data_IF_471954331439
#
_entry.id   IF_471954331439
#
_cell.length_a   1.000
_cell.length_b   1.000
_cell.length_c   1.000
_cell.angle_alpha   90.00
_cell.angle_beta   90.00
_cell.angle_gamma   90.00
#
_symmetry.space_group_name_H-M   'P 1'
#
loop_
_entity.id
_entity.type
_entity.pdbx_description
1 polymer ?
#
# COMPACT_ATOMS: atom_id res chain seq x y z
N UNK A 1 27.08 -6.80 -9.02
CA UNK A 1 26.60 -7.83 -8.02
C UNK A 1 26.01 -7.10 -6.46
N UNK A 2 27.17 -6.90 -6.04
CA UNK A 2 27.17 -6.32 -4.59
C UNK A 2 25.90 -4.67 -4.31
N UNK A 3 26.53 -4.18 -5.47
CA UNK A 3 25.93 -2.73 -5.42
C UNK A 3 23.86 -2.93 -5.68
N UNK A 4 23.90 -3.87 -6.86
CA UNK A 4 22.54 -4.02 -6.94
C UNK A 4 21.99 -4.40 -5.96
N UNK A 5 22.46 -5.71 -5.23
CA UNK A 5 21.81 -5.82 -4.03
C UNK A 5 21.66 -4.95 -2.74
N UNK A 6 22.65 -4.46 -2.23
CA UNK A 6 22.31 -3.22 -1.64
C UNK A 6 21.22 -2.19 -2.19
N UNK A 7 20.93 -1.93 -3.13
CA UNK A 7 20.52 -0.82 -3.59
C UNK A 7 18.99 -1.36 -3.28
N UNK A 8 18.75 -2.92 -3.82
CA UNK A 8 17.64 -3.73 -3.39
C UNK A 8 17.26 -3.96 -1.92
N UNK A 9 17.89 -3.44 -1.08
CA UNK A 9 17.42 -3.37 0.45
C UNK A 9 17.35 -2.27 0.35
N UNK A 10 17.93 -1.16 0.06
CA UNK A 10 17.51 0.04 0.36
C UNK A 10 16.26 0.30 -0.48
N UNK A 11 15.79 0.47 -1.57
CA UNK A 11 14.59 0.31 -1.94
C UNK A 11 13.54 -0.58 -1.34
N UNK A 12 13.73 -1.56 -0.95
CA UNK A 12 12.58 -2.13 -0.21
C UNK A 12 12.53 -1.69 1.04
N UNK A 13 13.81 -0.89 1.95
CA UNK A 13 13.00 -0.15 3.08
C UNK A 13 12.38 1.12 2.65
N UNK A 14 12.89 1.76 1.24
CA UNK A 14 11.82 2.61 1.19
C UNK A 14 10.58 2.13 0.54
N UNK A 15 10.16 1.56 -0.03
CA UNK A 15 8.97 0.41 0.20
C UNK A 15 7.86 0.31 1.21
N UNK A 16 8.49 0.13 1.88
CA UNK A 16 7.66 -0.49 3.65
C UNK A 16 7.25 1.25 3.68
N UNK A 17 7.47 1.95 3.72
CA UNK A 17 7.39 3.65 3.88
C UNK A 17 6.21 4.12 3.30
N UNK A 18 6.84 3.71 1.56
CA UNK A 18 5.30 4.22 1.11
C UNK A 18 4.31 3.20 0.81
N UNK A 19 4.30 2.32 0.93
CA UNK A 19 3.08 1.11 1.16
C UNK A 19 2.15 1.47 2.59
N UNK A 20 3.08 1.11 3.62
CA UNK A 20 2.64 2.04 4.46
C UNK A 20 1.26 3.07 4.49
N UNK A 21 2.08 3.76 3.74
CA UNK A 21 1.18 5.33 3.30
C UNK A 21 -0.31 5.20 2.18
N UNK A 22 0.04 4.44 1.12
CA UNK A 22 -0.68 4.35 0.54
C UNK A 22 -1.88 3.33 0.77
N UNK A 23 -2.02 2.51 1.90
CA UNK A 23 -2.49 1.60 2.60
C UNK A 23 -3.23 2.46 3.21
N UNK A 24 -2.71 3.33 4.25
CA UNK A 24 -3.56 4.30 5.14
C UNK A 24 -4.25 5.31 4.14
N UNK A 25 -3.93 5.77 3.03
CA UNK A 25 -4.97 6.61 2.56
C UNK A 25 -6.11 5.58 1.91
N UNK A 26 -5.92 4.21 1.25
CA UNK A 26 -6.53 3.62 1.37
C UNK A 26 -7.89 3.14 2.50
N UNK A 27 -7.43 2.87 3.03
CA UNK A 27 -7.85 2.67 4.55
C UNK A 27 -9.09 3.97 4.72
N UNK A 28 -8.07 5.30 4.55
CA UNK A 28 -9.68 6.41 4.66
C UNK A 28 -10.07 6.86 3.82
N UNK A 29 -9.73 5.89 2.78
CA UNK A 29 -11.02 5.87 1.19
C UNK A 29 -12.03 4.64 1.54
N UNK A 30 -12.06 4.30 3.33
CA UNK A 30 -13.10 3.25 3.25
C UNK A 30 -12.75 1.81 2.37
N UNK A 31 -11.75 1.71 1.48
CA UNK A 31 -11.24 0.98 0.66
C UNK A 31 -12.33 0.81 -0.81
N UNK A 32 -12.43 1.88 -1.06
CA UNK A 32 -13.30 2.02 -2.75
C UNK A 32 -12.63 2.46 -3.14
N UNK A 33 -12.00 2.06 -4.47
CA UNK A 33 -11.41 2.92 -5.70
C UNK A 33 -11.77 4.48 -6.11
N UNK A 34 -12.88 4.03 -5.99
CA UNK A 34 -13.74 5.63 -6.87
C UNK A 34 -13.03 7.03 -5.84
N UNK A 35 -13.00 6.62 -4.31
CA UNK A 35 -12.94 7.61 -3.52
C UNK A 35 -11.22 7.58 -3.52
N UNK A 36 -10.66 7.07 -3.51
CA UNK A 36 -8.92 6.72 -3.63
C UNK A 36 -8.90 7.40 -4.84
N UNK A 37 -9.13 6.95 -6.11
CA UNK A 37 -8.70 7.76 -7.17
C UNK A 37 -9.60 9.26 -7.02
N UNK A 38 -10.68 9.40 -6.95
CA UNK A 38 -10.62 10.82 -6.53
C UNK A 38 -9.92 11.76 -5.79
N UNK A 39 -9.14 10.79 -4.41
CA UNK A 39 -8.26 11.38 -3.24
C UNK A 39 -6.63 11.88 -4.60
N UNK A 40 -6.29 10.83 -5.16
CA UNK A 40 -5.33 10.60 -5.67
C UNK A 40 -5.19 11.86 -7.20
N UNK A 41 -6.10 12.02 -8.12
CA UNK A 41 -5.86 12.44 -9.35
C UNK A 41 -5.83 14.21 -9.08
N UNK A 42 -6.84 15.18 -7.76
CA UNK A 42 -5.98 16.39 -7.95
C UNK A 42 -4.73 16.59 -7.14
N UNK A 43 -3.65 16.16 -7.50
CA UNK A 43 -2.16 16.43 -7.36
C UNK A 43 -1.74 15.75 -6.29
N UNK A 44 -2.24 14.60 -5.68
CA UNK A 44 -1.67 13.64 -4.66
C UNK A 44 -0.74 12.53 -5.39
N UNK A 45 -1.00 12.51 -6.69
CA UNK A 45 0.38 11.97 -7.15
C UNK A 45 1.04 11.82 -7.26
N UNK A 46 1.16 13.62 -6.78
CA UNK A 46 3.01 14.06 -6.80
C UNK A 46 2.82 14.46 -5.61
N UNK A 47 2.67 13.94 -4.24
CA UNK A 47 3.15 14.16 -2.69
C UNK A 47 4.21 14.13 -2.86
N UNK A 48 4.92 14.74 -1.23
CA UNK A 48 6.35 14.90 -1.02
C UNK A 48 6.96 13.18 -0.41
N UNK A 49 6.14 12.39 -0.27
CA UNK A 49 6.76 10.66 -0.74
C UNK A 49 6.55 10.16 -1.90
N UNK A 50 6.39 10.54 -3.09
CA UNK A 50 5.93 10.04 -4.36
C UNK A 50 7.27 11.08 -4.92
N UNK A 51 7.14 12.31 -4.48
CA UNK A 51 9.00 13.00 -4.80
C UNK A 51 9.92 12.17 -4.67
N UNK A 52 10.17 12.03 -3.28
CA UNK A 52 11.31 10.86 -3.04
C UNK A 52 11.22 9.37 -3.99
N UNK A 53 10.14 8.83 -4.17
CA UNK A 53 9.82 7.75 -5.21
C UNK A 53 10.61 8.20 -6.28
N UNK A 54 10.61 9.46 -7.16
CA UNK A 54 10.94 9.76 -8.53
C UNK A 54 12.34 10.11 -8.15
N UNK A 55 12.84 10.51 -7.01
CA UNK A 55 14.38 10.75 -6.88
C UNK A 55 14.87 9.06 -6.89
N UNK A 56 14.68 8.40 -6.48
CA UNK A 56 15.05 6.84 -6.44
C UNK A 56 15.72 6.60 -7.82
N UNK A 57 15.06 6.97 -8.80
CA UNK A 57 15.19 6.61 -10.33
C UNK A 57 16.43 7.00 -10.78
N UNK A 58 17.13 8.29 -10.14
CA UNK A 58 17.94 8.75 -10.60
C UNK A 58 19.55 8.11 -9.94
N UNK A 59 19.55 7.51 -8.81
CA UNK A 59 20.99 6.11 -8.17
C UNK A 59 20.39 4.61 -9.03
N UNK A 60 19.08 5.02 -9.64
CA UNK A 60 18.61 3.27 -9.67
C UNK A 60 19.79 3.05 -11.63
N UNK A 61 19.42 4.73 -12.44
CA UNK A 61 20.72 4.28 -13.67
C UNK A 61 21.84 4.45 -13.81
N UNK A 62 22.15 4.97 -12.22
CA UNK A 62 23.70 4.85 -12.16
C UNK A 62 24.02 3.76 -10.82
N UNK A 63 23.93 2.63 -11.27
CA UNK A 63 24.38 1.34 -10.10
C UNK A 63 25.60 0.75 -9.49
N UNK A 64 25.84 2.40 -9.30
CA UNK A 64 27.46 1.98 -8.33
C UNK A 64 27.32 2.42 -7.03
N UNK A 65 28.24 2.71 -5.84
CA UNK A 65 28.40 2.79 -4.37
C UNK A 65 27.88 4.36 -4.68
N UNK A 66 28.53 5.29 -5.26
CA UNK A 66 27.92 6.56 -5.03
C UNK A 66 26.32 6.38 -5.26
N UNK A 67 26.03 6.10 -5.94
CA UNK A 67 24.34 6.11 -6.51
C UNK A 67 23.56 5.15 -5.14
N UNK A 68 23.76 4.14 -4.80
CA UNK A 68 23.60 3.44 -3.72
C UNK A 68 23.70 4.53 -1.95
N UNK A 69 24.98 5.17 -2.10
CA UNK A 69 24.96 6.35 -1.09
C UNK A 69 23.80 7.49 -0.73
N UNK A 70 23.38 7.70 -2.83
CA UNK A 70 22.24 8.08 -2.67
C UNK A 70 20.81 8.07 -2.28
N UNK A 71 20.42 6.93 -2.99
CA UNK A 71 19.36 6.23 -2.33
C UNK A 71 19.14 6.24 -1.12
N UNK A 72 19.92 5.68 -0.08
CA UNK A 72 20.07 5.34 1.04
C UNK A 72 20.41 7.03 1.74
N UNK A 73 20.32 8.04 0.78
CA UNK A 73 20.20 9.21 1.73
C UNK A 73 18.74 9.79 1.15
N UNK A 74 18.46 9.00 0.18
CA UNK A 74 17.42 9.17 -0.04
C UNK A 74 16.32 9.33 0.68
N UNK A 75 16.31 7.32 0.78
CA UNK A 75 15.06 6.81 1.91
C UNK A 75 15.70 7.33 3.69
N UNK A 76 16.44 7.73 3.88
CA UNK A 76 16.93 8.72 5.53
C UNK A 76 16.04 9.44 5.57
N UNK A 77 16.00 10.58 4.09
CA UNK A 77 15.18 11.49 4.21
C UNK A 77 13.92 11.79 4.36
N UNK A 78 13.31 10.64 3.28
CA UNK A 78 11.47 10.37 3.32
C UNK A 78 11.68 9.67 4.96
N UNK A 79 12.13 8.67 5.41
CA UNK A 79 11.67 8.37 6.73
C UNK A 79 11.87 9.40 7.93
N UNK A 80 12.79 10.60 7.59
CA UNK A 80 12.58 11.82 8.75
C UNK A 80 11.25 12.32 8.38
N UNK A 81 11.08 12.51 7.42
CA UNK A 81 9.64 13.51 6.72
C UNK A 81 8.75 12.74 7.06
N UNK A 82 8.26 11.55 7.43
CA UNK A 82 7.59 10.34 7.52
C UNK A 82 7.05 10.68 9.28
N UNK A 83 8.34 10.52 9.86
CA UNK A 83 8.45 10.49 11.47
C UNK A 83 7.92 11.78 11.43
N UNK A 84 7.67 13.01 10.65
CA UNK A 84 7.51 14.36 11.64
C UNK A 84 5.55 14.43 11.23
N UNK A 85 5.27 13.76 10.50
CA UNK A 85 3.85 13.59 9.82
C UNK A 85 3.24 13.24 10.98
N UNK A 86 1.69 14.15 11.62
CA UNK A 86 0.73 13.45 12.39
C UNK A 86 -0.65 13.09 11.85
N UNK A 87 -1.05 12.17 11.50
CA UNK A 87 -2.40 12.02 10.66
C UNK A 87 -3.41 12.42 11.82
N UNK A 88 -4.35 12.77 11.50
CA UNK A 88 -5.34 13.01 12.14
C UNK A 88 -6.30 12.10 13.14
N UNK A 89 -6.07 10.78 11.99
CA UNK A 89 -7.04 9.27 12.37
C UNK A 89 -5.84 8.36 12.05
N UNK A 90 -4.61 7.64 12.86
CA UNK A 90 -4.01 6.92 12.68
C UNK A 90 -4.25 5.54 12.07
N UNK A 91 -3.31 5.03 11.21
CA UNK A 91 -3.46 3.85 10.65
C UNK A 91 -3.76 2.59 11.71
N UNK A 92 -5.12 2.24 11.60
CA UNK A 92 -5.94 1.12 12.35
C UNK A 92 -4.89 -0.20 11.74
N UNK A 93 -4.10 -1.05 12.19
CA UNK A 93 -3.99 -2.15 11.79
C UNK A 93 -5.17 -3.78 12.12
N UNK A 94 -5.97 -3.43 11.62
CA UNK A 94 -6.89 -4.51 11.18
C UNK A 94 -6.71 -5.78 10.14
N UNK A 95 -7.29 -7.38 10.18
CA UNK A 95 -6.96 -8.25 9.62
C UNK A 95 -6.94 -7.91 8.20
N UNK A 96 -7.65 -7.19 7.84
CA UNK A 96 -7.92 -6.78 6.29
C UNK A 96 -6.33 -5.93 6.11
N UNK A 97 -6.10 -5.24 7.04
CA UNK A 97 -4.85 -4.09 6.78
C UNK A 97 -3.51 -4.77 6.45
N UNK A 98 -3.42 -6.06 7.72
CA UNK A 98 -2.57 -6.75 7.55
C UNK A 98 -2.51 -7.49 6.51
N UNK A 99 -3.58 -8.50 5.78
CA UNK A 99 -3.35 -8.86 4.69
C UNK A 99 -2.90 -8.26 3.04
N UNK A 100 -4.03 -7.40 3.15
CA UNK A 100 -3.50 -6.34 2.20
C UNK A 100 -1.43 -5.84 1.93
N UNK A 101 -1.29 -5.71 3.74
CA UNK A 101 0.52 -5.28 3.73
C UNK A 101 0.92 -6.76 3.06
N UNK A 102 0.74 -7.92 3.77
CA UNK A 102 1.72 -9.23 3.39
C UNK A 102 1.65 -9.45 1.77
N UNK A 103 0.45 -9.15 1.13
CA UNK A 103 -0.23 -9.54 -0.30
C UNK A 103 1.24 -8.06 -1.30
N UNK A 104 1.41 -6.76 -0.70
CA UNK A 104 2.07 -5.66 -1.66
C UNK A 104 3.16 -6.22 -1.29
N UNK A 105 3.62 -6.76 0.03
CA UNK A 105 5.08 -6.99 0.08
C UNK A 105 5.08 -8.12 -0.99
N UNK A 106 4.39 -9.55 -0.66
CA UNK A 106 4.63 -10.46 -1.84
C UNK A 106 4.78 -9.80 -3.21
N UNK A 107 4.28 -9.04 -3.41
CA UNK A 107 3.62 -8.63 -5.22
C UNK A 107 5.10 -7.81 -5.33
N UNK A 108 5.61 -6.87 -4.11
CA UNK A 108 6.84 -6.36 -4.52
C UNK A 108 8.25 -6.87 -4.42
N UNK A 109 8.06 -8.36 -3.61
CA UNK A 109 9.53 -9.35 -3.35
C UNK A 109 9.13 -10.26 -4.96
N UNK A 110 8.73 -10.24 -5.13
CA UNK A 110 8.05 -10.99 -6.90
C UNK A 110 8.97 -10.52 -8.38
N UNK A 111 8.09 -9.01 -7.88
CA UNK A 111 8.76 -8.06 -9.27
C UNK A 111 10.12 -7.79 -8.95
N UNK A 112 10.38 -7.64 -7.75
CA UNK A 112 12.53 -7.55 -7.06
C UNK A 112 12.76 -8.72 -7.67
N UNK A 113 12.22 -9.95 -7.53
CA UNK A 113 13.16 -11.43 -7.91
C UNK A 113 12.62 -11.96 -9.18
N UNK A 114 11.62 -11.52 -10.14
CA UNK A 114 12.03 -11.41 -11.36
C UNK A 114 12.97 -10.82 -12.49
N UNK A 115 12.82 -9.42 -11.82
CA UNK A 115 14.04 -8.11 -12.61
C UNK A 115 15.51 -8.75 -12.09
N UNK A 116 15.77 -9.15 -10.99
CA UNK A 116 17.08 -9.62 -10.70
C UNK A 116 17.05 -10.86 -11.71
N UNK A 117 16.35 -11.94 -11.77
CA UNK A 117 16.67 -13.20 -12.10
C UNK A 117 16.92 -12.91 -14.17
N UNK A 118 15.73 -11.99 -14.75
CA UNK A 118 16.09 -12.04 -15.75
C UNK A 118 16.47 -10.73 -16.29
N UNK A 119 16.43 -9.83 -15.79
CA UNK A 119 16.42 -8.17 -16.36
C UNK A 119 17.57 -7.78 -15.36
N UNK A 120 18.60 -8.60 -14.99
CA UNK A 120 19.93 -8.01 -14.17
C UNK A 120 20.12 -6.30 -14.50
N UNK A 121 20.06 -6.23 -15.71
CA UNK A 121 21.00 -4.70 -15.97
C UNK A 121 19.92 -3.83 -16.13
N UNK A 122 18.96 -4.47 -15.67
CA UNK A 122 17.96 -3.05 -15.69
C UNK A 122 17.27 -3.54 -14.33
N UNK A 123 17.24 -4.42 -13.71
CA UNK A 123 16.85 -4.76 -12.11
C UNK A 123 16.57 -3.78 -11.23
N UNK A 124 17.59 -2.31 -11.28
CA UNK A 124 17.42 -1.08 -10.55
C UNK A 124 16.20 -0.56 -10.50
N UNK A 125 16.04 -0.03 -12.21
CA UNK A 125 15.11 0.81 -12.54
C UNK A 125 13.63 0.00 -12.86
N UNK A 126 13.76 -1.05 -12.78
CA UNK A 126 12.13 -1.92 -12.29
C UNK A 126 12.24 -1.60 -10.87
N UNK A 127 12.98 -1.90 -10.43
CA UNK A 127 12.57 -1.65 -8.79
C UNK A 127 12.10 -0.36 -8.29
N UNK A 128 12.84 0.77 -9.27
CA UNK A 128 12.47 2.44 -8.88
C UNK A 128 11.36 2.67 -9.68
N UNK A 129 10.70 2.01 -10.83
CA UNK A 129 9.62 1.77 -11.30
C UNK A 129 7.95 1.63 -10.60
N UNK A 130 8.68 0.48 -9.75
CA UNK A 130 7.64 0.14 -9.47
C UNK A 130 7.64 0.80 -7.52
N UNK A 131 8.29 1.81 -7.38
CA UNK A 131 8.56 2.40 -6.16
C UNK A 131 7.58 3.52 -6.39
N UNK A 132 7.54 4.03 -8.03
CA UNK A 132 6.99 5.29 -8.66
C UNK A 132 5.46 4.65 -8.24
N UNK A 133 5.31 3.41 -9.13
CA UNK A 133 3.97 2.79 -9.42
C UNK A 133 3.24 2.24 -7.94
N UNK A 134 3.72 2.20 -6.99
CA UNK A 134 3.14 1.64 -5.50
C UNK A 134 1.96 1.62 -5.07
N UNK A 135 1.33 2.99 -5.91
CA UNK A 135 -0.63 2.82 -5.75
C UNK A 135 -1.19 1.99 -6.33
N UNK A 136 -0.25 1.78 -7.55
CA UNK A 136 -0.95 0.73 -8.19
C UNK A 136 -1.01 -0.95 -8.12
N UNK A 137 0.10 -1.11 -7.63
CA UNK A 137 0.40 -2.39 -6.54
C UNK A 137 0.02 -2.55 -5.64
N UNK A 138 -0.20 -1.67 -5.11
CA UNK A 138 -1.55 -1.60 -3.81
C UNK A 138 -3.14 -1.81 -4.38
N UNK A 139 -3.31 -1.23 -5.20
CA UNK A 139 -4.87 -1.30 -5.82
C UNK A 139 -4.76 -2.96 -5.88
N UNK A 140 -3.67 -3.15 -7.13
CA UNK A 140 -3.56 -4.99 -7.53
C UNK A 140 -3.20 -6.09 -6.28
N UNK A 141 -2.46 -5.35 -5.35
CA UNK A 141 -2.89 -5.89 -3.48
C UNK A 141 -4.21 -6.74 -3.06
N UNK A 142 -5.14 -4.98 -3.24
CA UNK A 142 -6.39 -5.11 -2.85
C UNK A 142 -7.20 -5.95 -3.89
N UNK A 143 -7.38 -6.35 -5.00
CA UNK A 143 -8.07 -7.13 -6.27
C UNK A 143 -7.49 -8.30 -6.08
N UNK A 144 -6.25 -8.76 -5.56
CA UNK A 144 -5.64 -10.19 -4.96
C UNK A 144 -6.22 -10.50 -3.92
N UNK A 145 -6.71 -9.71 -3.24
CA UNK A 145 -7.45 -10.19 -1.68
C UNK A 145 -9.08 -9.95 -1.88
N UNK A 146 -9.56 -9.24 -2.69
CA UNK A 146 -10.92 -9.35 -2.85
C UNK A 146 -12.10 -10.58 -2.46
N UNK A 147 -11.71 -11.49 -3.47
CA UNK A 147 -12.29 -12.91 -2.85
C UNK A 147 -11.96 -13.31 -1.45
N UNK A 148 -11.23 -12.99 -0.78
CA UNK A 148 -10.80 -13.63 0.60
C UNK A 148 -11.69 -12.81 0.93
N UNK A 149 -11.51 -11.16 0.55
CA UNK A 149 -12.69 -10.35 1.54
C UNK A 149 -13.91 -10.22 1.47
N UNK A 150 -14.34 -11.30 0.04
CA UNK A 150 -16.44 -11.41 -0.18
C UNK A 150 -16.20 -12.69 0.91
N UNK A 151 -15.28 -13.89 0.91
CA UNK A 151 -15.69 -14.99 1.22
C UNK A 151 -16.11 -14.70 2.85
N UNK A 152 -14.77 -13.77 3.75
CA UNK A 152 -15.01 -13.59 4.89
C UNK A 152 -16.27 -12.85 5.34
N UNK A 153 -17.01 -11.71 4.16
CA UNK A 153 -17.99 -11.27 4.73
C UNK A 153 -19.30 -11.92 4.41
N UNK A 154 -19.25 -13.09 3.93
CA UNK A 154 -20.41 -13.34 3.31
C UNK A 154 -20.08 -14.62 4.45
N UNK A 155 -18.94 -15.01 5.06
CA UNK A 155 -19.48 -16.00 6.81
C UNK A 155 -20.20 -15.18 7.46
N UNK A 156 -19.36 -13.87 7.79
CA UNK A 156 -19.88 -13.05 8.93
C UNK A 156 -21.48 -13.04 8.41
N UNK A 157 -22.23 -12.69 7.40
CA UNK A 157 -23.50 -12.46 6.95
C UNK A 157 -23.94 -13.46 6.83
N UNK A 158 -23.90 -14.75 6.49
CA UNK A 158 -24.73 -16.03 6.57
C UNK A 158 -24.68 -16.53 8.12
N UNK A 159 -23.47 -16.27 9.29
CA UNK A 159 -23.56 -16.40 10.72
C UNK A 159 -24.41 -15.46 11.27
N UNK A 160 -24.68 -13.78 10.75
CA UNK A 160 -25.35 -12.74 11.81
C UNK A 160 -26.66 -13.62 11.19
N UNK A 161 -26.97 -13.24 10.20
CA UNK A 161 -28.38 -14.13 9.68
C UNK A 161 -28.72 -15.40 10.27
N UNK A 162 -28.16 -16.50 10.44
CA UNK A 162 -28.61 -17.49 11.49
C UNK A 162 -29.02 -17.02 12.72
N UNK A 163 -28.11 -16.52 13.57
CA UNK A 163 -28.47 -16.06 14.81
C UNK A 163 -29.21 -14.86 14.76
N UNK A 164 -30.21 -14.00 13.80
CA UNK A 164 -31.17 -13.10 13.90
C UNK A 164 -32.38 -14.65 13.14
N UNK A 165 -32.23 -15.31 12.45
CA UNK A 165 -33.74 -16.32 11.97
C UNK A 165 -33.66 -17.14 13.69
N UNK A 166 -32.53 -17.70 14.35
CA UNK A 166 -33.51 -18.31 15.70
C UNK A 166 -33.87 -17.62 16.68
N UNK A 167 -33.96 -16.10 16.69
CA UNK A 167 -34.63 -15.96 17.43
C UNK A 167 -36.22 -15.34 17.20
N UNK A 168 -36.87 -16.37 17.56
CA UNK A 168 -38.52 -16.37 16.92
C UNK A 168 -39.44 -14.83 17.72
N UNK A 169 -39.79 -14.01 17.13
CA UNK A 169 -40.40 -12.45 17.31
C UNK A 169 -39.41 -11.55 17.55
N UNK A 170 -38.06 -11.56 16.87
CA UNK A 170 -37.15 -10.11 17.11
C UNK A 170 -38.08 -9.11 15.93
N UNK A 171 -38.44 -8.31 16.47
CA UNK A 171 -38.79 -6.90 15.25
C UNK A 171 -37.81 -6.31 15.08
N UNK A 172 -36.83 -6.70 14.02
CA UNK A 172 -35.95 -5.56 13.56
C UNK A 172 -36.56 -4.11 12.72
N UNK A 173 -35.97 -3.07 13.16
CA UNK A 173 -36.46 -1.70 13.00
C UNK A 173 -35.12 -1.51 12.42
N UNK A 174 -35.08 -1.03 11.14
CA UNK A 174 -34.24 -0.20 10.29
C UNK A 174 -34.22 0.91 10.33
N UNK A 175 -33.39 1.99 11.12
CA UNK A 175 -33.29 3.39 10.52
C UNK A 175 -32.33 4.23 9.94
N UNK A 176 -32.78 4.44 8.41
CA UNK A 176 -32.16 5.30 7.52
C UNK A 176 -32.27 6.52 7.43
N UNK A 177 -31.12 7.05 7.61
CA UNK A 177 -31.29 8.56 7.35
C UNK A 177 -29.67 9.12 7.53
N UNK A 178 -29.22 10.10 6.90
CA UNK A 178 -27.92 10.71 6.85
C UNK A 178 -27.63 11.80 7.72
N UNK A 179 -28.98 12.41 8.52
CA UNK A 179 -28.92 13.71 9.44
C UNK A 179 -29.72 13.36 11.23
N UNK A 180 -29.29 13.34 11.78
CA UNK A 180 -30.08 13.19 13.17
C UNK A 180 -29.12 12.18 14.37
N UNK A 181 -28.36 11.23 13.51
CA UNK A 181 -27.74 9.89 14.06
C UNK A 181 -26.91 10.82 15.02
N UNK A 182 -27.34 11.59 15.89
CA UNK A 182 -26.06 12.08 17.17
C UNK A 182 -26.97 11.37 18.38
#
# INVERSE_FOLDING_TARGET
MGTIVTYTVVAFAFFLLIAKYDIHMFQLSSYRYSRYFRWLVPGNIISQKRFFAFMMLVPALVPNYVGVGFATGITIGAWAVAWREKFKTPLVYTMRVKRLFATNILLFVAITALALLFATEWATVIIAATLILSNFLMLLANLVNTPIEKAINRHYYNDAKRIIDSHKGLIIIGVTGSFGKT
#
